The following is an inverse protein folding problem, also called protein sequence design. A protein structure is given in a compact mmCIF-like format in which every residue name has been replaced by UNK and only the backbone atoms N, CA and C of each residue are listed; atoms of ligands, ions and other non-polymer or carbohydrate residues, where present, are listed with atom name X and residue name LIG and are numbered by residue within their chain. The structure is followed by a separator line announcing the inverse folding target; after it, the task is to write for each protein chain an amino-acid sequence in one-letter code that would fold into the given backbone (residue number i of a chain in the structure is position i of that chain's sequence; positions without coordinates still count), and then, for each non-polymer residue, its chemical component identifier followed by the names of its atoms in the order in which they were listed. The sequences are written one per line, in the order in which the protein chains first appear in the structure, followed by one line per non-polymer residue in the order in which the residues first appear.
data_IF_102683297572
#
_entry.id   IF_102683297572
#
_cell.length_a   1.000
_cell.length_b   1.000
_cell.length_c   1.000
_cell.angle_alpha   90.00
_cell.angle_beta   90.00
_cell.angle_gamma   90.00
#
_symmetry.space_group_name_H-M   'P 1'
#
loop_
_entity.id
_entity.type
_entity.pdbx_description
1 polymer ?
#
# COMPACT_ATOMS: atom_id res chain seq x y z
N UNK A 1 -37.51 21.23 -38.14
CA UNK A 1 -36.52 22.06 -36.99
C UNK A 1 -37.22 22.25 -35.46
N UNK A 2 -36.99 21.60 -34.60
CA UNK A 2 -37.86 21.76 -33.26
C UNK A 2 -36.59 22.87 -32.45
N UNK A 3 -36.82 23.56 -32.66
CA UNK A 3 -35.94 24.21 -31.35
C UNK A 3 -35.57 23.46 -30.12
N UNK A 4 -34.45 22.90 -30.01
CA UNK A 4 -34.03 22.19 -28.49
C UNK A 4 -34.25 23.67 -27.50
N UNK A 5 -35.63 24.07 -26.21
CA UNK A 5 -35.98 24.98 -25.47
C UNK A 5 -34.37 25.01 -24.65
N UNK A 6 -33.89 26.56 -24.79
CA UNK A 6 -32.39 26.63 -24.12
C UNK A 6 -33.07 26.31 -22.40
N UNK A 7 -33.65 25.97 -22.22
CA UNK A 7 -34.13 25.91 -20.80
C UNK A 7 -33.42 24.71 -20.29
N UNK A 8 -33.56 23.55 -21.32
CA UNK A 8 -32.86 22.07 -20.77
C UNK A 8 -31.22 22.25 -21.09
N UNK A 9 -30.82 22.91 -22.06
CA UNK A 9 -29.27 23.05 -21.68
C UNK A 9 -29.36 24.00 -20.48
N UNK A 10 -29.30 24.87 -20.01
CA UNK A 10 -29.04 25.95 -18.78
C UNK A 10 -29.25 24.95 -17.48
N UNK A 11 -30.96 24.33 -17.93
CA UNK A 11 -30.44 22.79 -16.37
C UNK A 11 -28.90 21.96 -16.51
N UNK A 12 -28.90 21.28 -17.74
CA UNK A 12 -27.53 20.71 -18.02
C UNK A 12 -26.38 21.19 -17.45
N UNK A 13 -26.26 22.82 -18.01
CA UNK A 13 -25.13 23.35 -16.92
C UNK A 13 -24.70 23.65 -15.73
N UNK A 14 -25.68 23.72 -15.18
CA UNK A 14 -26.16 23.91 -13.67
C UNK A 14 -25.90 22.56 -12.67
N UNK A 15 -26.32 21.47 -13.75
CA UNK A 15 -25.80 20.27 -13.19
C UNK A 15 -24.20 20.02 -13.22
N UNK A 16 -23.72 20.52 -13.98
CA UNK A 16 -21.82 20.19 -14.17
C UNK A 16 -21.23 20.83 -13.32
N UNK A 17 -21.64 22.12 -13.09
CA UNK A 17 -21.22 23.49 -12.03
C UNK A 17 -21.48 22.73 -10.47
N UNK A 18 -21.59 21.97 -9.88
CA UNK A 18 -21.50 21.13 -8.68
C UNK A 18 -19.94 20.62 -8.23
N UNK A 19 -18.92 21.74 -7.91
CA UNK A 19 -17.92 20.93 -7.39
C UNK A 19 -17.97 20.30 -6.34
N UNK A 20 -17.89 18.98 -6.82
CA UNK A 20 -17.65 17.52 -5.94
C UNK A 20 -16.56 18.00 -4.41
N UNK A 21 -16.80 18.93 -3.56
CA UNK A 21 -15.62 19.06 -2.64
C UNK A 21 -15.59 17.73 -2.21
N UNK A 22 -15.28 16.75 -2.33
CA UNK A 22 -14.41 15.81 -1.47
C UNK A 22 -13.62 16.58 -0.14
N UNK A 23 -14.21 16.38 0.53
CA UNK A 23 -13.17 17.21 2.03
C UNK A 23 -12.70 15.41 2.12
N UNK A 24 -11.20 15.45 0.85
CA UNK A 24 -10.34 14.64 1.00
C UNK A 24 -9.92 14.30 2.76
N UNK A 25 -10.33 14.25 3.18
CA UNK A 25 -9.66 13.59 4.64
C UNK A 25 -8.90 12.86 4.35
N UNK A 26 -7.42 13.88 5.43
CA UNK A 26 -6.25 12.24 4.89
C UNK A 26 -6.84 11.11 5.26
N UNK A 27 -6.37 9.65 4.63
CA UNK A 27 -6.77 8.29 5.15
C UNK A 27 -6.00 8.06 5.96
N UNK A 28 -6.47 7.50 7.06
CA UNK A 28 -5.87 6.45 8.04
C UNK A 28 -4.67 5.64 7.28
N UNK A 29 -3.68 5.11 7.37
CA UNK A 29 -2.46 3.62 6.75
C UNK A 29 -2.35 3.44 7.98
N UNK A 30 -2.99 2.35 7.59
CA UNK A 30 -2.15 0.92 8.41
C UNK A 30 -1.64 0.10 7.75
N UNK A 31 -0.52 -0.10 8.07
CA UNK A 31 0.44 -1.01 7.41
C UNK A 31 0.93 -2.39 8.56
N UNK A 32 0.07 -3.63 8.28
CA UNK A 32 0.26 -5.18 8.75
C UNK A 32 1.48 -5.44 8.11
N UNK A 33 2.62 -5.61 8.73
CA UNK A 33 4.09 -6.07 8.55
C UNK A 33 4.45 -7.33 9.06
N UNK A 34 4.17 -8.46 8.35
CA UNK A 34 4.70 -9.58 9.32
C UNK A 34 5.65 -10.39 8.92
N UNK A 35 6.59 -10.76 10.25
CA UNK A 35 8.08 -11.25 9.93
C UNK A 35 7.92 -12.97 9.84
N UNK A 36 8.98 -12.84 8.43
CA UNK A 36 9.62 -14.20 8.15
C UNK A 36 8.30 -15.36 7.63
N UNK A 37 7.61 -14.48 6.94
CA UNK A 37 6.06 -15.56 6.36
C UNK A 37 6.46 -15.33 5.22
N UNK A 38 6.29 -16.82 4.87
CA UNK A 38 6.53 -17.46 3.16
C UNK A 38 5.05 -16.70 2.16
N UNK A 39 5.67 -16.76 1.46
CA UNK A 39 4.67 -16.89 -0.30
C UNK A 39 3.86 -18.03 0.14
N UNK A 40 4.42 -19.02 0.78
CA UNK A 40 3.51 -20.49 0.69
C UNK A 40 2.74 -20.53 1.79
N UNK A 41 2.64 -19.76 3.17
CA UNK A 41 2.09 -19.72 4.02
C UNK A 41 0.27 -19.25 4.18
N UNK A 42 0.06 -18.69 2.85
CA UNK A 42 -1.31 -18.17 3.30
C UNK A 42 -1.92 -19.28 2.45
N UNK A 43 -3.56 -19.21 2.43
CA UNK A 43 -4.34 -20.28 1.51
C UNK A 43 -4.61 -19.21 0.24
N UNK A 44 -4.91 -18.23 0.22
CA UNK A 44 -5.04 -17.91 -0.65
C UNK A 44 -3.84 -17.62 -1.82
N UNK A 45 -2.74 -18.34 -1.47
CA UNK A 45 -1.59 -18.69 -2.38
C UNK A 45 -1.47 -20.56 -2.23
N UNK A 46 -2.92 -21.23 -1.97
CA UNK A 46 -2.86 -22.41 -2.08
C UNK A 46 -2.06 -23.41 -1.01
N UNK A 47 -1.97 -22.84 0.09
CA UNK A 47 -1.98 -23.65 1.47
C UNK A 47 -3.01 -23.99 1.80
N UNK A 48 -2.84 -25.14 1.89
CA UNK A 48 -4.47 -26.43 2.30
C UNK A 48 -4.20 -27.06 3.81
N UNK A 49 -2.67 -26.31 4.14
CA UNK A 49 -2.44 -26.82 5.94
C UNK A 49 -3.10 -25.67 6.73
N UNK A 50 -3.09 -24.29 6.30
CA UNK A 50 -3.53 -23.21 7.22
C UNK A 50 -4.67 -22.77 6.72
N UNK A 51 -5.57 -21.87 7.71
CA UNK A 51 -6.82 -21.35 7.04
C UNK A 51 -6.11 -19.61 7.26
N UNK A 52 -6.55 -18.52 6.74
CA UNK A 52 -6.21 -17.30 7.00
C UNK A 52 -6.83 -16.19 5.94
N UNK A 53 -8.57 -16.41 6.82
CA UNK A 53 -10.20 -16.11 6.07
C UNK A 53 -9.74 -14.61 6.12
N UNK A 54 -9.50 -13.79 7.15
CA UNK A 54 -9.46 -12.54 7.35
C UNK A 54 -8.00 -12.34 6.17
N UNK A 55 -7.43 -12.25 5.89
CA UNK A 55 -6.00 -12.59 5.37
C UNK A 55 -6.71 -12.29 3.87
N UNK A 56 -7.29 -13.40 3.09
CA UNK A 56 -7.96 -13.51 2.15
C UNK A 56 -8.97 -12.39 1.83
N UNK A 57 -10.00 -12.25 3.07
CA UNK A 57 -10.91 -11.29 2.80
C UNK A 57 -10.26 -9.67 2.49
N UNK A 58 -9.50 -9.72 2.64
CA UNK A 58 -8.38 -8.19 2.89
C UNK A 58 -7.69 -8.47 0.96
N UNK A 59 -7.27 -9.71 0.54
CA UNK A 59 -7.08 -9.89 -0.73
C UNK A 59 -8.27 -9.43 -1.55
N UNK A 60 -9.15 -9.88 -1.40
CA UNK A 60 -10.14 -10.11 -2.16
C UNK A 60 -11.05 -8.60 -2.70
N UNK A 61 -11.29 -7.94 -1.03
CA UNK A 61 -11.37 -6.46 -0.86
C UNK A 61 -10.80 -5.45 -1.69
N UNK A 62 -8.70 -6.01 -1.78
CA UNK A 62 -8.11 -4.72 -2.78
C UNK A 62 -7.81 -4.83 -3.68
N UNK A 63 -5.85 -4.56 -3.85
CA UNK A 63 -5.36 -5.03 -4.91
C UNK A 63 -4.40 -6.04 -4.33
N UNK A 64 -3.78 -6.91 -4.72
CA UNK A 64 -2.48 -7.88 -4.68
C UNK A 64 -1.89 -7.93 -5.20
N UNK A 65 -0.68 -8.32 -4.96
CA UNK A 65 0.57 -8.18 -5.89
C UNK A 65 1.44 -9.50 -5.83
N UNK A 66 1.48 -10.34 -7.28
CA UNK A 66 1.67 -11.80 -6.85
C UNK A 66 3.07 -11.88 -7.10
N UNK A 67 3.79 -10.62 -7.30
CA UNK A 67 4.99 -10.08 -7.53
C UNK A 67 5.84 -9.41 -6.39
N UNK A 68 6.12 -9.59 -5.31
CA UNK A 68 6.23 -8.50 -4.30
C UNK A 68 7.95 -8.75 -3.66
N UNK A 69 9.16 -8.68 -3.76
CA UNK A 69 9.89 -9.00 -3.47
C UNK A 69 10.79 -7.91 -2.19
N UNK A 70 11.45 -8.82 -1.55
CA UNK A 70 12.28 -7.94 -0.43
C UNK A 70 13.76 -8.41 0.45
N UNK A 71 14.35 -7.53 0.73
CA UNK A 71 15.82 -8.28 0.72
C UNK A 71 15.49 -9.87 2.21
N UNK A 72 16.80 -10.84 2.10
CA UNK A 72 16.09 -12.04 2.47
C UNK A 72 16.45 -12.00 3.84
N UNK A 73 16.61 -10.80 4.52
CA UNK A 73 17.14 -10.47 5.78
C UNK A 73 16.06 -9.49 6.52
N UNK A 74 15.83 -9.95 7.69
CA UNK A 74 14.84 -8.59 8.45
C UNK A 74 15.22 -6.94 8.43
N UNK A 75 16.57 -6.62 9.04
CA UNK A 75 16.85 -5.60 9.22
C UNK A 75 16.90 -4.70 8.09
N UNK A 76 17.69 -4.98 6.61
CA UNK A 76 17.75 -4.73 5.25
C UNK A 76 16.45 -4.66 4.69
N UNK A 77 14.88 -5.28 4.80
CA UNK A 77 13.94 -5.26 4.63
C UNK A 77 12.85 -3.88 5.24
N UNK A 78 13.44 -3.71 6.82
CA UNK A 78 12.80 -2.83 7.51
C UNK A 78 13.46 -1.99 7.03
N UNK A 79 14.78 -1.58 6.67
CA UNK A 79 15.21 -0.66 6.43
C UNK A 79 14.80 0.25 5.33
N UNK A 80 14.63 -0.52 4.13
CA UNK A 80 14.24 0.26 2.69
C UNK A 80 12.51 0.57 3.11
N UNK A 81 11.58 -0.62 3.63
CA UNK A 81 10.16 0.09 4.08
C UNK A 81 10.20 1.36 5.25
N UNK A 82 11.15 1.24 5.77
CA UNK A 82 11.03 2.76 6.50
C UNK A 82 11.70 3.96 5.94
N UNK A 83 12.70 3.75 5.45
CA UNK A 83 12.91 4.87 4.33
C UNK A 83 12.94 5.20 3.04
N UNK A 84 11.80 4.26 2.69
CA UNK A 84 11.85 4.18 0.91
C UNK A 84 13.29 4.14 0.00
N UNK A 85 14.29 3.32 0.97
CA UNK A 85 15.88 3.85 -0.38
C UNK A 85 16.80 1.88 0.45
N UNK A 86 17.26 1.98 -1.15
CA UNK A 86 17.79 1.02 -0.90
C UNK A 86 18.66 0.70 0.61
N UNK A 87 18.32 -0.59 1.18
CA UNK A 87 19.35 -0.65 2.63
C UNK A 87 20.73 -0.46 2.59
N UNK A 88 21.41 -0.49 1.76
CA UNK A 88 23.11 0.20 1.57
C UNK A 88 23.06 1.87 1.93
N UNK A 89 22.07 2.16 1.17
CA UNK A 89 22.24 4.08 1.16
C UNK A 89 22.29 4.47 2.84
N UNK A 90 21.42 3.65 3.89
CA UNK A 90 20.99 3.84 5.04
C UNK A 90 21.56 3.12 6.36
N UNK A 91 22.94 2.56 5.82
CA UNK A 91 23.79 2.05 6.58
C UNK A 91 23.34 0.36 7.35
N UNK A 92 22.60 -0.06 6.66
CA UNK A 92 22.34 -1.37 7.26
C UNK A 92 22.35 -2.39 5.72
N UNK A 93 23.09 -3.75 6.69
CA UNK A 93 23.90 -4.33 5.93
C UNK A 93 24.01 -5.86 6.11
N UNK A 94 23.43 -6.17 7.76
CA UNK A 94 23.33 -6.90 8.58
C UNK A 94 22.17 -7.34 9.69
N UNK A 95 21.91 -8.18 10.17
CA UNK A 95 20.39 -8.42 11.10
C UNK A 95 21.69 -7.97 12.69
N UNK A 96 23.20 -8.40 12.69
CA UNK A 96 23.59 -8.48 13.85
C UNK A 96 25.12 -7.58 13.98
N UNK A 97 25.42 -7.53 15.01
CA UNK A 97 26.96 -6.94 14.97
C UNK A 97 27.02 -5.50 14.75
N UNK A 98 26.12 -4.80 14.60
CA UNK A 98 25.78 -3.21 14.29
C UNK A 98 25.44 -3.18 13.17
N UNK A 99 25.58 -3.87 12.15
CA UNK A 99 24.88 -3.80 10.67
C UNK A 99 23.42 -3.76 10.24
N UNK A 100 22.79 -3.60 11.69
CA UNK A 100 21.06 -3.64 11.22
C UNK A 100 20.76 -2.20 11.67
N UNK A 101 22.15 -1.40 12.10
CA UNK A 101 21.50 0.33 12.65
C UNK A 101 21.33 0.49 11.33
N UNK A 102 20.02 1.30 11.14
CA UNK A 102 20.05 2.84 10.62
C UNK A 102 21.05 3.79 10.77
N UNK A 103 21.05 4.58 9.85
CA UNK A 103 22.33 5.60 10.03
C UNK A 103 21.00 6.86 10.71
N UNK A 104 21.61 7.88 11.73
CA UNK A 104 20.58 8.44 12.25
C UNK A 104 20.01 9.44 11.63
N UNK A 105 20.71 10.32 10.82
CA UNK A 105 20.08 11.19 9.63
C UNK A 105 19.15 10.69 8.59
N UNK A 106 18.76 9.19 8.92
CA UNK A 106 17.89 8.78 7.94
C UNK A 106 16.43 9.24 8.18
N UNK A 107 15.40 9.80 7.49
CA UNK A 107 13.99 9.64 7.93
C UNK A 107 12.88 8.94 7.54
N UNK A 108 12.66 8.43 8.65
CA UNK A 108 11.28 6.84 8.48
C UNK A 108 10.22 7.52 8.10
N UNK A 109 9.28 6.15 7.54
CA UNK A 109 7.71 7.33 7.62
C UNK A 109 7.22 7.03 9.22
#
# INVERSE_FOLDING_TARGET
MKTIPGFLFLLFSILTLVPATLDARKPNVIVILTDDQGWGDLSLNGNTNLETPEIDALARAGARFDRFYVCPVCSPTRAEFLTGRYHLRSGVFSTSAGGERIDLDEMTI
#
